data_IF_650169082828
#
_entry.id   IF_650169082828
#
_cell.length_a   1.000
_cell.length_b   1.000
_cell.length_c   1.000
_cell.angle_alpha   90.00
_cell.angle_beta   90.00
_cell.angle_gamma   90.00
#
_symmetry.space_group_name_H-M   'P 1'
#
loop_
_entity.id
_entity.type
_entity.pdbx_description
1 polymer ?
#
# COMPACT_ATOMS: atom_id res chain seq x y z
N UNK A 1 9.99 -19.81 1.68
CA UNK A 1 9.68 -20.10 3.19
C UNK A 1 8.89 -18.79 3.77
N UNK A 2 7.86 -18.97 2.89
CA UNK A 2 6.76 -17.99 2.90
C UNK A 2 5.26 -18.53 2.38
N UNK A 3 4.58 -20.15 2.33
CA UNK A 3 4.04 -20.41 1.51
C UNK A 3 2.43 -20.69 2.07
N UNK A 4 2.02 -20.81 3.49
CA UNK A 4 0.72 -21.01 3.93
C UNK A 4 0.47 -19.23 4.64
N UNK A 5 1.28 -18.57 4.03
CA UNK A 5 -0.01 -17.41 4.19
C UNK A 5 -0.54 -16.59 3.19
N UNK A 6 -0.45 -17.42 2.05
CA UNK A 6 -0.73 -16.16 0.79
C UNK A 6 -2.05 -16.39 0.35
N UNK A 7 -2.63 -17.37 1.30
CA UNK A 7 -4.58 -16.85 1.19
C UNK A 7 -5.10 -15.72 2.01
N UNK A 8 -4.01 -14.97 1.91
CA UNK A 8 -4.57 -13.84 3.34
C UNK A 8 -5.16 -12.75 2.52
N UNK A 9 -6.08 -11.71 3.33
CA UNK A 9 -7.39 -10.64 3.12
C UNK A 9 -6.79 -9.62 1.98
N UNK A 10 -5.57 -9.73 2.42
CA UNK A 10 -4.69 -8.85 1.23
C UNK A 10 -3.11 -9.09 0.73
N UNK A 11 -3.34 -10.18 0.30
CA UNK A 11 -2.11 -10.47 -0.10
C UNK A 11 -1.76 -10.83 -1.71
N UNK A 12 -2.04 -10.10 -2.36
CA UNK A 12 -1.91 -9.90 -4.12
C UNK A 12 -0.79 -10.00 -4.47
N UNK A 13 0.18 -9.59 -3.85
CA UNK A 13 1.96 -9.77 -4.62
C UNK A 13 1.90 -11.32 -5.00
N UNK A 14 2.23 -11.74 -6.42
CA UNK A 14 3.00 -13.04 -6.21
C UNK A 14 4.33 -13.61 -5.64
N UNK A 15 4.36 -14.37 -5.01
CA UNK A 15 5.89 -14.63 -4.05
C UNK A 15 6.63 -14.27 -4.44
N UNK A 16 7.16 -14.57 -5.96
CA UNK A 16 8.31 -13.72 -6.51
C UNK A 16 8.66 -12.64 -6.90
N UNK A 17 7.54 -12.03 -6.70
CA UNK A 17 7.45 -10.23 -6.62
C UNK A 17 8.07 -9.75 -5.08
N UNK A 18 7.81 -10.73 -4.45
CA UNK A 18 8.04 -10.00 -2.81
C UNK A 18 10.03 -10.18 -2.75
N UNK A 19 10.36 -11.51 -3.79
CA UNK A 19 12.10 -10.93 -3.61
C UNK A 19 12.56 -10.43 -4.75
N UNK A 20 11.52 -10.08 -5.57
CA UNK A 20 12.14 -8.68 -6.95
C UNK A 20 11.06 -8.44 -7.57
N UNK A 21 11.22 -6.71 -7.25
CA UNK A 21 9.80 -6.41 -8.15
C UNK A 21 10.46 -6.05 -9.49
N UNK A 22 9.55 -5.83 -10.12
CA UNK A 22 9.47 -5.01 -11.17
C UNK A 22 10.39 -3.44 -11.99
N UNK A 23 10.66 -2.94 -10.81
CA UNK A 23 11.39 -1.75 -10.46
C UNK A 23 12.85 -2.36 -10.52
N UNK A 24 13.27 -3.34 -9.70
CA UNK A 24 14.32 -4.02 -9.92
C UNK A 24 15.11 -4.31 -11.19
N UNK A 25 14.18 -5.15 -12.11
CA UNK A 25 14.17 -5.46 -13.51
C UNK A 25 14.11 -4.16 -14.40
N UNK A 26 13.98 -3.19 -13.89
CA UNK A 26 14.38 -2.03 -14.67
C UNK A 26 15.18 -1.21 -14.29
N UNK A 27 16.38 -1.91 -13.68
CA UNK A 27 17.74 -1.34 -12.33
C UNK A 27 17.62 -0.33 -11.45
N UNK A 28 16.35 -0.30 -10.99
CA UNK A 28 16.39 0.79 -10.13
C UNK A 28 16.49 -0.23 -8.65
N UNK A 29 17.28 0.60 -8.03
CA UNK A 29 17.88 0.64 -6.80
C UNK A 29 16.92 -0.01 -5.94
N UNK A 30 17.09 -0.98 -4.93
CA UNK A 30 15.91 -1.08 -4.29
C UNK A 30 15.74 -0.02 -2.68
N UNK A 31 16.81 0.47 -2.43
CA UNK A 31 16.88 1.88 -1.28
C UNK A 31 16.14 2.87 -1.93
N UNK A 32 16.29 2.89 -3.34
CA UNK A 32 15.19 4.66 -4.19
C UNK A 32 13.92 3.90 -4.30
N UNK A 33 13.67 2.65 -4.98
CA UNK A 33 12.44 2.08 -4.84
C UNK A 33 11.36 2.53 -3.21
N UNK A 34 11.79 1.49 -2.45
CA UNK A 34 11.94 1.65 -0.89
C UNK A 34 11.16 3.46 -0.92
N UNK A 35 11.97 4.63 -1.01
CA UNK A 35 12.15 5.79 -0.57
C UNK A 35 11.11 6.44 -1.95
N UNK A 36 10.88 6.00 -3.05
CA UNK A 36 10.01 6.55 -3.51
C UNK A 36 8.73 5.78 -3.11
N UNK A 37 8.25 4.67 -2.51
CA UNK A 37 6.97 4.02 -2.12
C UNK A 37 6.78 4.79 -1.21
N UNK A 38 7.59 5.22 -0.15
CA UNK A 38 7.40 6.04 1.13
C UNK A 38 7.03 7.24 1.19
N UNK A 39 7.93 7.81 -0.20
CA UNK A 39 7.19 9.27 -0.62
C UNK A 39 5.97 9.32 -0.95
N UNK A 40 5.74 8.50 -1.74
CA UNK A 40 3.95 7.97 -2.43
C UNK A 40 3.25 8.18 -1.47
N UNK A 41 3.56 7.49 -0.26
CA UNK A 41 2.63 6.85 1.32
C UNK A 41 2.39 8.37 1.45
N UNK A 42 3.64 9.54 1.94
CA UNK A 42 3.49 10.53 2.48
C UNK A 42 2.52 11.44 2.07
N UNK A 43 3.11 11.79 0.47
CA UNK A 43 2.26 12.63 -0.45
C UNK A 43 0.52 12.33 -0.22
N UNK A 44 0.00 11.09 -0.30
CA UNK A 44 -1.17 10.53 0.06
C UNK A 44 -1.35 10.92 1.08
N UNK A 45 -0.64 10.86 2.48
CA UNK A 45 -1.26 11.16 3.47
C UNK A 45 -1.43 12.52 3.99
N UNK A 46 -0.54 13.88 3.35
CA UNK A 46 -0.37 14.82 3.68
C UNK A 46 -1.84 15.07 2.36
N UNK A 47 -2.21 15.13 1.79
CA UNK A 47 -3.52 14.98 0.48
C UNK A 47 -4.56 14.83 1.58
N UNK A 48 -4.63 13.52 2.09
CA UNK A 48 -5.64 12.94 2.71
C UNK A 48 -6.04 14.07 4.04
N UNK A 49 -4.91 14.34 4.87
CA UNK A 49 -4.97 15.60 5.66
C UNK A 49 -5.79 16.64 5.17
N UNK A 50 -5.04 17.44 4.03
CA UNK A 50 -5.47 18.66 3.66
C UNK A 50 -7.53 18.44 2.95
N UNK A 51 -7.49 17.02 2.59
CA UNK A 51 -8.73 16.73 2.26
C UNK A 51 -9.81 16.37 3.09
N UNK A 52 -9.70 16.19 4.23
CA UNK A 52 -9.88 15.71 5.46
C UNK A 52 -10.59 14.55 4.87
N UNK A 53 -9.78 13.62 4.21
CA UNK A 53 -9.82 12.26 3.66
C UNK A 53 -10.10 11.34 5.27
N UNK A 54 -11.00 10.53 5.67
CA UNK A 54 -10.92 9.77 6.64
C UNK A 54 -9.42 8.58 6.67
N UNK A 55 -8.56 8.56 7.78
CA UNK A 55 -7.49 7.49 7.59
C UNK A 55 -7.76 6.47 7.23
N UNK A 56 -9.20 5.59 7.09
CA UNK A 56 -9.09 4.14 6.43
C UNK A 56 -8.91 4.26 5.10
N UNK A 57 -9.26 5.07 4.34
CA UNK A 57 -9.41 5.37 3.24
C UNK A 57 -7.98 5.96 2.92
N UNK A 58 -7.54 6.53 3.80
CA UNK A 58 -5.89 7.14 2.80
C UNK A 58 -5.28 5.82 2.99
N UNK A 59 -5.74 4.62 4.16
CA UNK A 59 -5.14 3.27 3.78
C UNK A 59 -4.82 2.62 2.95
N UNK A 60 -6.53 2.55 2.66
CA UNK A 60 -6.58 1.82 1.21
C UNK A 60 -5.70 2.34 0.33
N UNK A 61 -5.64 3.84 -0.13
CA UNK A 61 -4.66 4.39 -0.86
C UNK A 61 -3.55 4.05 -1.04
N UNK A 62 -2.75 3.70 0.22
CA UNK A 62 -1.00 3.45 0.76
C UNK A 62 -1.21 2.12 0.22
N UNK A 63 -2.33 1.13 0.51
CA UNK A 63 -2.36 -0.22 0.29
C UNK A 63 -2.09 -0.77 -1.25
N UNK A 64 -2.89 0.05 -2.18
CA UNK A 64 -3.58 0.11 -3.39
C UNK A 64 -2.14 0.29 -4.28
N UNK A 65 -1.80 1.63 -3.75
CA UNK A 65 -0.33 1.84 -4.17
C UNK A 65 1.08 0.65 -4.20
N UNK A 66 0.99 0.29 -3.33
CA UNK A 66 2.25 -0.99 -3.23
C UNK A 66 2.04 -1.97 -3.36
N UNK A 67 0.39 -2.37 -3.83
CA UNK A 67 0.06 -3.63 -4.64
C UNK A 67 0.20 -3.56 -5.78
N UNK A 68 0.44 -2.19 -6.58
CA UNK A 68 0.64 -2.04 -7.44
C UNK A 68 1.75 -1.59 -8.46
N UNK A 69 2.84 -1.44 -7.34
CA UNK A 69 4.59 -1.37 -7.77
C UNK A 69 4.77 -2.80 -7.33
N UNK A 70 4.64 -3.94 -6.63
CA UNK A 70 4.38 -4.90 -6.89
C UNK A 70 3.85 -5.55 -8.22
N UNK A 71 3.50 -5.79 -9.13
CA UNK A 71 2.93 -5.62 -10.76
C UNK A 71 3.24 -4.66 -11.51
N UNK A 72 3.71 -3.60 -11.33
CA UNK A 72 4.52 -2.34 -12.14
C UNK A 72 5.71 -2.00 -11.71
N UNK A 73 6.35 -1.45 -12.54
CA UNK A 73 8.09 -0.54 -12.32
C UNK A 73 7.66 1.04 -12.12
N UNK A 74 8.18 1.77 -10.92
CA UNK A 74 8.49 2.93 -11.33
C UNK A 74 9.14 3.70 -11.85
N UNK A 75 9.59 3.27 -13.00
CA UNK A 75 10.31 3.60 -14.10
C UNK A 75 9.28 3.80 -15.16
N UNK A 76 8.33 3.37 -15.40
CA UNK A 76 6.98 3.06 -16.21
C UNK A 76 5.64 4.28 -15.68
N UNK A 77 5.70 4.24 -14.40
CA UNK A 77 4.62 4.99 -13.81
C UNK A 77 5.07 5.50 -12.30
N UNK A 78 4.95 6.95 -13.24
CA UNK A 78 5.17 7.88 -12.18
C UNK A 78 4.54 7.82 -10.57
N UNK A 79 5.30 8.53 -9.75
CA UNK A 79 4.60 8.50 -8.44
C UNK A 79 3.82 9.58 -8.12
N UNK A 80 3.80 10.51 -8.86
CA UNK A 80 2.77 11.51 -8.90
C UNK A 80 1.22 11.05 -9.77
N UNK A 81 1.48 10.71 -10.64
CA UNK A 81 0.38 10.09 -11.37
C UNK A 81 -0.29 9.08 -10.52
N UNK A 82 0.00 8.37 -9.85
CA UNK A 82 -0.04 7.25 -9.47
C UNK A 82 -1.06 7.30 -8.14
N UNK A 83 -0.59 8.47 -7.23
CA UNK A 83 -1.05 9.36 -6.03
C UNK A 83 -2.36 9.33 -6.58
N UNK A 84 -2.72 10.28 -7.09
CA UNK A 84 -3.27 11.02 -8.07
C UNK A 84 -4.57 9.93 -7.54
N UNK A 85 -4.17 8.96 -9.09
CA UNK A 85 -5.04 7.77 -9.27
C UNK A 85 -5.56 7.04 -8.39
N UNK A 86 -4.49 6.46 -7.12
CA UNK A 86 -4.78 5.72 -5.68
C UNK A 86 -5.82 7.03 -5.00
N UNK A 87 -5.92 7.70 -4.52
CA UNK A 87 -6.53 8.65 -3.46
C UNK A 87 -8.05 8.64 -4.80
N UNK A 88 -7.95 9.18 -5.68
CA UNK A 88 -9.17 8.92 -6.71
C UNK A 88 -9.98 7.67 -6.23
N UNK A 89 -9.55 6.51 -6.54
CA UNK A 89 -9.94 5.41 -6.42
C UNK A 89 -10.49 5.07 -5.15
N UNK A 90 -9.56 5.08 -4.12
CA UNK A 90 -9.80 5.08 -2.64
C UNK A 90 -10.88 5.25 -2.41
N UNK A 91 -11.02 6.93 -2.43
CA UNK A 91 -12.27 7.58 -2.02
C UNK A 91 -13.51 7.23 -2.96
N UNK A 92 -13.24 6.78 -3.67
CA UNK A 92 -15.07 5.96 -4.49
C UNK A 92 -14.73 4.70 -3.54
N UNK A 93 -14.01 3.40 -3.85
CA UNK A 93 -13.98 2.28 -2.89
C UNK A 93 -14.73 2.70 -1.49
N UNK A 94 -14.43 3.59 -0.70
CA UNK A 94 -14.49 3.44 0.60
C UNK A 94 -15.81 4.76 0.58
N UNK A 95 -16.18 4.84 -0.04
CA UNK A 95 -17.27 5.91 0.10
C UNK A 95 -17.20 7.27 0.56
N UNK A 96 -15.82 7.65 0.48
CA UNK A 96 -15.54 9.43 0.90
C UNK A 96 -15.40 9.87 -0.14
N UNK A 97 -16.24 10.36 -1.20
CA UNK A 97 -15.72 11.02 -2.79
C UNK A 97 -15.44 12.30 -2.17
N UNK A 98 -14.13 12.62 -3.53
CA UNK A 98 -13.52 13.96 -3.45
C UNK A 98 -13.38 14.44 -4.93
N UNK A 99 -13.73 15.83 -4.82
CA UNK A 99 -13.99 16.47 -6.34
C UNK A 99 -12.29 15.68 -7.02
N UNK A 100 -12.38 15.73 -8.12
CA UNK A 100 -11.04 16.04 -8.84
C UNK A 100 -9.99 16.53 -9.03
N UNK A 101 -11.17 17.94 -9.00
CA UNK A 101 -9.94 19.26 -8.97
C UNK A 101 -9.33 19.52 -7.63
N UNK A 102 -9.79 19.47 -6.38
CA UNK A 102 -9.62 19.48 -5.66
C UNK A 102 -8.12 18.00 -5.24
N UNK A 103 -8.41 17.24 -5.32
CA UNK A 103 -7.91 15.95 -5.35
C UNK A 103 -6.10 16.70 -6.11
N UNK A 104 -6.42 16.74 -7.52
CA UNK A 104 -5.62 17.53 -8.29
C UNK A 104 -4.59 18.60 -7.66
N UNK A 105 -5.48 19.47 -7.03
CA UNK A 105 -4.77 20.87 -6.79
C UNK A 105 -4.07 20.90 -5.36
N UNK A 106 -4.34 19.89 -4.47
CA UNK A 106 -3.93 19.43 -3.54
C UNK A 106 -2.37 18.56 -3.13
N UNK A 107 -2.78 17.45 -4.44
CA UNK A 107 -1.56 16.74 -4.55
C UNK A 107 -0.49 17.32 -5.14
N UNK A 108 -1.13 17.96 -6.55
CA UNK A 108 0.41 19.37 -7.22
C UNK A 108 0.65 20.14 -6.23
N UNK A 109 0.24 20.72 -5.13
CA UNK A 109 1.01 21.46 -4.31
C UNK A 109 1.82 20.51 -3.39
N UNK A 110 1.60 19.63 -2.92
CA UNK A 110 2.27 18.70 -2.00
C UNK A 110 3.01 18.44 -2.75
N UNK A 111 3.55 18.18 -4.06
CA UNK A 111 4.68 17.94 -4.65
C UNK A 111 5.45 19.34 -5.03
N UNK A 112 5.21 20.31 -5.01
CA UNK A 112 5.75 21.33 -4.78
C UNK A 112 6.77 21.89 -3.89
N UNK A 113 5.30 21.52 -2.91
CA UNK A 113 6.39 21.70 -1.57
C UNK A 113 7.51 20.81 -0.91
N UNK A 114 7.26 19.51 -1.39
CA UNK A 114 8.26 18.34 -1.73
C UNK A 114 9.37 19.13 -2.14
N UNK A 115 9.76 19.83 -3.40
CA UNK A 115 10.41 19.41 -4.39
C UNK A 115 11.28 21.25 -3.83
N UNK A 116 10.86 21.58 -2.90
CA UNK A 116 11.34 22.75 -2.17
C UNK A 116 10.81 24.27 -2.39
N UNK A 117 9.65 24.62 -3.05
CA UNK A 117 8.85 25.63 -3.33
C UNK A 117 7.99 25.79 -2.07
N UNK A 118 8.24 27.26 -1.56
CA UNK A 118 7.65 27.18 0.01
C UNK A 118 6.70 28.05 -0.20
N UNK A 119 5.85 28.33 -1.63
CA UNK A 119 4.83 29.17 -2.06
C UNK A 119 4.21 28.58 -3.35
N UNK A 120 4.01 27.54 -3.44
CA UNK A 120 3.61 27.14 -4.72
C UNK A 120 2.65 27.77 -5.13
N UNK A 121 2.79 28.42 -6.50
CA UNK A 121 1.52 28.86 -7.36
C UNK A 121 0.24 27.92 -7.02
N UNK A 122 -0.73 28.75 -7.45
CA UNK A 122 -1.94 27.71 -7.51
C UNK A 122 -2.51 27.36 -8.77
N UNK A 123 -2.38 26.28 -8.86
CA UNK A 123 -2.41 25.32 -10.53
C UNK A 123 -3.95 26.39 -11.51
N UNK A 124 -3.55 26.86 -12.40
CA UNK A 124 -4.35 26.90 -13.15
C UNK A 124 -5.58 25.94 -13.74
N UNK A 125 -6.78 25.91 -13.50
CA UNK A 125 -7.91 24.94 -13.78
C UNK A 125 -8.25 25.22 -15.24
N UNK A 126 -7.92 26.27 -16.15
CA UNK A 126 -8.13 26.20 -17.79
C UNK A 126 -6.59 26.17 -18.22
N UNK A 127 -5.87 25.78 -17.51
CA UNK A 127 -4.10 25.88 -18.04
C UNK A 127 -4.19 24.63 -19.02
N UNK A 128 -3.47 24.21 -19.69
CA UNK A 128 -2.58 22.74 -20.15
C UNK A 128 -1.77 21.76 -19.27
N UNK A 129 -1.63 21.83 -17.87
CA UNK A 129 -0.99 21.66 -16.71
C UNK A 129 -1.84 20.74 -16.19
N UNK A 130 -3.19 21.22 -15.66
CA UNK A 130 -4.31 20.79 -15.00
C UNK A 130 -4.92 20.08 -15.97
N UNK A 131 -5.48 20.17 -17.19
CA UNK A 131 -5.87 19.16 -17.75
C UNK A 131 -4.96 18.05 -18.28
N UNK A 132 -3.76 17.77 -18.15
CA UNK A 132 -2.54 16.69 -18.35
C UNK A 132 -2.70 15.74 -16.75
N UNK A 133 -2.62 16.80 -15.50
CA UNK A 133 -2.98 15.85 -14.75
C UNK A 133 -4.25 15.11 -14.33
N UNK A 134 -5.63 15.93 -15.11
CA UNK A 134 -6.64 15.38 -15.08
C UNK A 134 -6.73 13.91 -15.84
N UNK A 135 -6.17 13.75 -16.42
CA UNK A 135 -5.96 12.98 -18.05
C UNK A 135 -5.01 11.82 -17.20
N UNK A 136 -3.97 12.42 -16.66
CA UNK A 136 -2.99 11.57 -15.70
C UNK A 136 -3.96 10.88 -14.79
N UNK A 137 -4.55 11.38 -14.15
CA UNK A 137 -5.79 10.90 -12.85
C UNK A 137 -7.01 9.54 -13.74
N UNK A 138 -7.48 10.34 -14.35
CA UNK A 138 -8.36 8.91 -14.88
C UNK A 138 -7.23 7.80 -15.53
N UNK A 139 -5.97 8.03 -16.52
CA UNK A 139 -5.46 6.68 -16.53
C UNK A 139 -4.96 6.47 -15.68
N UNK A 140 -4.35 6.79 -14.53
CA UNK A 140 -3.64 6.03 -13.18
C UNK A 140 -4.76 5.00 -12.56
N UNK A 141 -5.72 5.63 -12.25
CA UNK A 141 -7.30 4.54 -11.73
C UNK A 141 -7.49 3.58 -12.72
N UNK A 142 -7.42 3.99 -13.65
CA UNK A 142 -7.64 2.38 -14.70
C UNK A 142 -6.48 1.69 -14.79
N UNK A 143 -5.17 1.95 -14.51
CA UNK A 143 -4.18 0.88 -14.34
C UNK A 143 -4.23 0.36 -13.04
N UNK A 144 -4.34 1.07 -12.02
CA UNK A 144 -4.86 0.23 -10.67
C UNK A 144 -5.58 -0.46 -11.00
N UNK A 145 -6.85 -0.11 -11.54
CA UNK A 145 -7.90 -1.29 -11.64
C UNK A 145 -7.43 -2.63 -12.16
N UNK A 146 -6.52 -2.14 -13.21
CA UNK A 146 -6.39 -3.26 -14.34
C UNK A 146 -4.94 -4.43 -13.99
N UNK A 147 -4.27 -3.70 -13.33
CA UNK A 147 -3.10 -3.70 -13.14
C UNK A 147 -3.18 -5.01 -11.85
N UNK A 148 -4.45 -4.64 -10.28
CA UNK A 148 -4.89 -5.30 -9.43
C UNK A 148 -5.69 -6.22 -9.56
N UNK A 149 -6.39 -6.41 -10.96
CA UNK A 149 -7.08 -7.32 -11.68
C UNK A 149 -8.40 -7.40 -10.83
N UNK A 150 -8.74 -5.90 -10.56
CA UNK A 150 -10.06 -5.82 -9.59
C UNK A 150 -10.05 -6.25 -8.39
N UNK A 151 -9.12 -7.14 -7.98
CA UNK A 151 -8.48 -7.15 -6.45
C UNK A 151 -8.38 -5.60 -5.41
N UNK A 152 -9.33 -4.66 -5.28
CA UNK A 152 -9.07 -3.64 -4.73
C UNK A 152 -9.88 -3.55 -3.26
N UNK A 153 -10.27 -4.58 -2.42
CA UNK A 153 -10.79 -4.73 -1.53
C UNK A 153 -9.71 -5.02 -0.55
N UNK A 154 -9.45 -4.07 0.91
CA UNK A 154 -8.31 -3.64 1.51
C UNK A 154 -8.81 -4.04 3.11
N UNK A 155 -8.40 -4.64 3.81
CA UNK A 155 -8.62 -5.21 5.23
C UNK A 155 -7.71 -4.58 6.51
N UNK A 156 -8.16 -3.74 6.64
CA UNK A 156 -7.12 -2.78 7.59
C UNK A 156 -7.03 -3.36 8.98
N UNK A 157 -5.52 -3.08 9.27
CA UNK A 157 -5.57 -3.74 10.79
C UNK A 157 -5.76 -2.94 11.79
N UNK A 158 -6.59 -1.96 11.85
CA UNK A 158 -7.01 -1.27 13.21
C UNK A 158 -8.21 -1.67 13.49
N UNK A 159 -8.98 -2.74 13.04
CA UNK A 159 -10.04 -3.33 13.46
C UNK A 159 -9.32 -4.93 14.52
N UNK A 160 -8.20 -5.56 14.13
CA UNK A 160 -7.84 -6.19 14.94
C UNK A 160 -7.43 -5.81 16.18
N UNK A 161 -6.50 -4.38 16.17
CA UNK A 161 -6.21 -4.04 16.86
C UNK A 161 -6.67 -3.34 18.33
N UNK A 162 -8.28 -2.66 17.74
CA UNK A 162 -9.22 -2.53 19.32
C UNK A 162 -9.69 -3.96 19.79
N UNK A 163 -10.34 -4.74 19.00
CA UNK A 163 -10.16 -6.33 19.68
C UNK A 163 -9.56 -7.11 20.49
N UNK A 164 -8.27 -6.71 19.97
CA UNK A 164 -6.74 -7.59 20.83
C UNK A 164 -6.22 -6.63 22.12
N UNK A 165 -6.32 -5.08 21.90
CA UNK A 165 -6.01 -4.06 22.93
C UNK A 165 -7.20 -4.25 24.01
N UNK A 166 -8.87 -4.84 23.89
CA UNK A 166 -9.44 -4.46 24.45
C UNK A 166 -9.57 -6.41 25.02
N UNK A 167 -9.36 -7.15 24.79
CA UNK A 167 -9.04 -9.10 25.15
C UNK A 167 -7.92 -8.79 26.08
N UNK A 168 -6.77 -7.97 26.05
CA UNK A 168 -5.72 -7.79 26.42
C UNK A 168 -6.16 -6.88 28.04
N UNK A 169 -6.96 -5.81 28.24
CA UNK A 169 -7.38 -4.83 28.87
C UNK A 169 -6.16 -3.63 28.67
N UNK A 170 -5.66 -3.61 27.21
CA UNK A 170 -4.58 -2.56 27.56
C UNK A 170 -5.18 -1.37 26.58
N UNK A 171 -6.61 -1.40 26.06
CA UNK A 171 -7.40 -0.49 25.25
C UNK A 171 -7.85 1.44 25.87
N UNK A 172 -6.87 1.14 27.10
CA UNK A 172 -6.23 2.60 27.13
C UNK A 172 -5.10 3.46 26.41
N UNK A 173 -5.12 4.57 26.59
CA UNK A 173 -4.20 5.49 26.64
C UNK A 173 -3.63 5.50 27.82
N UNK A 174 -1.97 5.99 27.46
CA UNK A 174 -1.35 6.16 25.97
C UNK A 174 -0.91 4.90 24.90
N UNK A 175 -0.94 3.90 25.65
CA UNK A 175 -0.51 2.90 25.22
C UNK A 175 -1.16 2.75 24.23
N UNK A 176 -2.91 2.29 23.93
CA UNK A 176 -3.25 2.62 22.46
C UNK A 176 -3.27 3.11 21.22
N UNK A 177 -3.04 4.63 22.22
CA UNK A 177 -2.93 5.70 20.98
C UNK A 177 -1.46 5.63 20.38
N UNK A 178 -0.43 4.91 21.23
CA UNK A 178 0.76 4.89 20.69
C UNK A 178 0.57 3.92 19.42
N UNK A 179 -0.42 2.57 20.43
CA UNK A 179 -0.22 1.36 19.11
C UNK A 179 -0.68 1.60 17.97
N UNK A 180 -1.90 2.81 17.76
CA UNK A 180 -2.75 3.08 16.76
C UNK A 180 -1.93 3.80 16.01
N UNK A 181 -0.56 4.38 16.38
CA UNK A 181 0.19 5.50 15.49
C UNK A 181 1.29 4.63 14.99
N UNK A 182 1.49 3.45 15.18
CA UNK A 182 2.35 2.29 14.50
C UNK A 182 1.46 1.59 13.64
N UNK A 183 0.17 1.28 13.52
CA UNK A 183 -0.49 0.83 13.24
C UNK A 183 -0.65 2.02 11.52
N UNK A 184 -0.80 3.28 11.87
CA UNK A 184 -0.67 4.20 10.83
C UNK A 184 0.74 4.54 10.05
N UNK A 185 1.99 4.09 11.29
CA UNK A 185 3.36 4.01 10.15
C UNK A 185 3.41 2.93 9.58
N UNK A 186 3.00 1.76 9.76
CA UNK A 186 2.88 0.64 8.89
C UNK A 186 2.10 0.67 7.34
N UNK A 187 1.66 1.70 7.04
CA UNK A 187 0.64 1.83 5.79
C UNK A 187 1.81 2.50 4.86
N UNK A 188 3.14 2.89 5.64
CA UNK A 188 4.09 3.66 4.71
C UNK A 188 5.14 2.60 4.16
N UNK A 189 5.43 1.07 4.75
CA UNK A 189 5.83 0.11 4.49
C UNK A 189 4.62 -0.79 3.44
N UNK A 190 5.45 -2.01 2.75
CA UNK A 190 4.47 -2.42 2.03
C UNK A 190 4.18 -3.89 3.04
N UNK A 191 4.08 -3.80 3.77
CA UNK A 191 3.83 -4.88 5.20
C UNK A 191 2.32 -5.69 4.60
N UNK A 192 1.56 -4.37 4.49
CA UNK A 192 -0.05 -5.18 4.10
C UNK A 192 -0.40 -6.08 2.73
N UNK A 193 0.99 -6.17 2.32
CA UNK A 193 0.51 -6.99 1.13
C UNK A 193 1.74 -8.42 1.46
N UNK A 194 2.59 -8.16 2.44
CA UNK A 194 3.25 -9.58 2.32
C UNK A 194 2.61 -10.14 3.94
N UNK A 195 2.06 -9.75 4.99
CA UNK A 195 1.44 -10.39 6.24
C UNK A 195 -0.27 -9.90 6.23
N UNK A 196 -0.59 -10.77 7.05
CA UNK A 196 -2.31 -10.90 7.16
C UNK A 196 -2.04 -9.15 8.19
N UNK A 197 -3.29 -8.24 8.02
CA UNK A 197 -3.87 -7.60 8.95
C UNK A 197 -3.55 -7.65 10.58
N UNK A 198 -3.92 -8.41 11.00
CA UNK A 198 -3.78 -9.26 12.54
C UNK A 198 -2.13 -9.61 13.18
N UNK A 199 -1.67 -9.37 12.05
CA UNK A 199 -0.23 -9.64 12.75
C UNK A 199 0.55 -8.13 12.28
N UNK A 200 -0.08 -7.43 11.82
CA UNK A 200 0.78 -5.77 11.88
C UNK A 200 -0.05 -5.00 13.18
N UNK A 201 -1.06 -5.49 13.75
CA UNK A 201 -2.01 -4.93 14.82
C UNK A 201 -1.18 -5.80 16.01
N UNK A 202 -0.78 -6.78 16.09
CA UNK A 202 0.13 -7.78 16.87
C UNK A 202 1.68 -6.93 17.03
N UNK A 203 2.33 -6.40 16.07
CA UNK A 203 3.87 -6.08 15.82
C UNK A 203 3.09 -4.39 16.74
N UNK A 204 2.27 -3.12 16.67
CA UNK A 204 1.85 -3.12 16.91
C UNK A 204 1.96 -2.39 18.36
N UNK A 205 0.70 -3.79 18.80
CA UNK A 205 0.58 -3.75 20.30
C UNK A 205 1.99 -4.22 21.05
N UNK A 206 3.12 -4.77 20.14
CA UNK A 206 4.36 -5.17 20.82
C UNK A 206 5.45 -3.85 21.02
N UNK A 207 5.11 -3.11 19.93
CA UNK A 207 6.09 -2.21 19.59
C UNK A 207 5.17 -1.24 21.24
N UNK A 208 3.95 -0.73 20.98
CA UNK A 208 3.50 0.16 22.14
C UNK A 208 4.13 -0.50 23.45
N UNK A 209 3.41 -1.68 23.70
CA UNK A 209 4.05 -2.06 25.17
C UNK A 209 5.44 -1.82 25.40
N UNK A 210 6.54 -2.38 24.59
CA UNK A 210 7.88 -1.94 24.60
C UNK A 210 8.29 -0.50 25.17
N UNK A 211 7.64 0.51 24.25
CA UNK A 211 8.18 1.66 24.82
C UNK A 211 7.05 2.16 25.82
N UNK A 212 6.04 1.86 26.42
CA UNK A 212 5.32 1.97 27.61
C UNK A 212 5.72 0.96 28.48
N UNK A 213 6.85 0.23 28.65
CA UNK A 213 7.47 -0.35 29.66
C UNK A 213 6.48 -1.86 30.55
N UNK A 214 5.32 -2.23 29.60
CA UNK A 214 4.62 -2.93 29.82
C UNK A 214 4.73 -4.66 29.41
N UNK A 215 4.96 -5.02 30.69
CA UNK A 215 5.19 -6.75 30.17
C UNK A 215 4.12 -7.21 29.69
N UNK A 216 4.16 -8.22 28.46
CA UNK A 216 2.88 -9.21 27.81
C UNK A 216 3.68 -10.27 28.47
N UNK A 217 2.90 -11.49 28.00
CA UNK A 217 2.71 -12.73 28.63
C UNK A 217 3.79 -13.25 27.88
N UNK A 218 4.65 -14.67 27.75
CA UNK A 218 5.47 -15.05 27.08
C UNK A 218 4.60 -16.32 26.03
N UNK A 219 4.53 -15.47 24.87
CA UNK A 219 3.84 -16.47 23.63
C UNK A 219 2.80 -15.95 23.56
N UNK A 220 1.82 -14.39 24.28
CA UNK A 220 1.01 -14.03 24.31
C UNK A 220 0.19 -13.51 22.63
N UNK A 221 1.58 -13.54 21.94
CA UNK A 221 1.01 -13.52 20.52
C UNK A 221 0.70 -14.51 19.09
N UNK A 222 1.26 -15.90 19.97
CA UNK A 222 0.97 -17.26 19.07
C UNK A 222 -0.41 -17.40 19.64
N UNK A 223 -0.98 -17.09 20.46
CA UNK A 223 -2.26 -17.23 20.93
C UNK A 223 -3.59 -16.62 20.39
N UNK A 224 -2.91 -15.46 19.85
CA UNK A 224 -3.96 -14.98 18.64
C UNK A 224 -3.17 -15.11 16.94
N UNK A 225 -2.99 -16.88 17.10
CA UNK A 225 -2.17 -17.35 15.50
C UNK A 225 -1.31 -16.25 15.07
N UNK A 226 -0.38 -15.24 15.78
CA UNK A 226 0.94 -14.41 14.98
C UNK A 226 1.98 -16.09 15.22
N UNK A 227 3.12 -16.27 14.69
CA UNK A 227 3.98 -16.71 14.79
C UNK A 227 4.73 -15.36 15.01
N UNK A 228 5.89 -16.22 15.92
CA UNK A 228 6.89 -15.77 16.07
C UNK A 228 7.93 -14.32 15.35
N UNK A 229 8.44 -15.25 14.54
CA UNK A 229 9.00 -14.73 12.90
C UNK A 229 8.24 -13.75 12.53
N UNK A 230 7.37 -13.67 12.30
CA UNK A 230 6.39 -12.54 11.26
C UNK A 230 6.42 -11.42 12.09
N UNK A 231 5.87 -11.69 13.39
CA UNK A 231 6.03 -10.54 14.52
C UNK A 231 7.82 -10.00 14.26
N UNK A 232 8.31 -10.52 14.73
CA UNK A 232 9.92 -10.00 14.87
C UNK A 232 10.53 -9.21 13.49
N UNK A 233 9.82 -9.63 12.48
CA UNK A 233 9.92 -9.22 11.03
C UNK A 233 8.82 -8.05 11.06
N UNK A 234 7.88 -8.21 11.25
CA UNK A 234 6.94 -6.86 11.12
C UNK A 234 7.48 -5.78 12.10
N UNK A 235 8.22 -5.55 13.18
CA UNK A 235 8.33 -4.87 14.26
C UNK A 235 9.81 -4.35 14.01
N UNK A 236 10.58 -5.07 13.35
CA UNK A 236 11.58 -4.64 12.60
C UNK A 236 11.54 -3.66 12.02
N UNK A 237 10.79 -3.91 10.79
CA UNK A 237 10.49 -3.33 9.37
C UNK A 237 10.15 -1.72 10.13
N UNK A 238 8.93 -1.61 11.02
CA UNK A 238 8.27 -0.58 11.69
C UNK A 238 9.31 -0.01 12.66
N UNK A 239 9.80 -0.16 13.30
CA UNK A 239 11.33 0.62 13.86
C UNK A 239 12.51 0.87 12.38
N UNK A 240 12.75 0.20 11.86
CA UNK A 240 13.65 0.44 10.35
C UNK A 240 13.05 1.81 9.55
N UNK A 241 11.72 1.88 9.47
CA UNK A 241 10.86 3.11 8.76
C UNK A 241 12.12 4.63 9.62
N UNK A 242 11.47 4.67 11.31
CA UNK A 242 11.94 5.94 11.82
C UNK A 242 13.53 5.81 11.66
N UNK A 243 14.38 4.91 11.15
CA UNK A 243 15.83 5.17 10.88
C UNK A 243 16.32 5.68 10.16
N UNK A 244 14.85 5.62 8.99
CA UNK A 244 14.96 6.50 7.39
C UNK A 244 14.89 7.52 7.34
N UNK A 245 16.40 8.20 6.64
CA UNK A 245 16.48 9.60 6.63
C UNK A 245 15.30 10.06 5.94
N UNK A 246 15.10 11.66 6.54
CA UNK A 246 14.28 12.45 5.72
C UNK A 246 13.99 12.45 4.51
N UNK A 247 13.44 12.15 3.95
CA UNK A 247 12.71 12.57 2.41
C UNK A 247 13.12 13.64 1.83
N UNK A 248 14.57 13.11 1.15
CA UNK A 248 14.79 14.28 0.04
C UNK A 248 14.33 15.23 -0.95
N UNK A 249 14.27 16.56 -0.99
CA UNK A 249 13.14 17.60 -2.11
C UNK A 249 13.62 17.05 -3.83
N UNK A 250 14.94 16.33 -3.81
CA UNK A 250 15.52 16.04 -5.35
C UNK A 250 14.90 14.77 -5.89
N UNK A 251 14.30 13.88 -4.96
CA UNK A 251 13.48 12.47 -5.43
C UNK A 251 12.78 12.56 -6.77
N UNK A 252 12.63 11.82 -8.05
CA UNK A 252 11.99 12.32 -8.99
C UNK A 252 10.75 11.36 -8.73
N UNK A 253 9.81 12.52 -8.95
CA UNK A 253 8.52 11.93 -8.41
C UNK A 253 7.79 11.64 -9.73
N UNK A 254 8.05 12.17 -11.31
CA UNK A 254 7.21 11.76 -11.99
C UNK A 254 8.05 11.11 -13.16
N UNK A 255 7.48 9.95 -14.01
CA UNK A 255 8.19 9.46 -14.77
C UNK A 255 9.68 10.01 -15.49
N UNK A 256 8.95 11.32 -16.08
CA UNK A 256 10.00 11.83 -16.92
C UNK A 256 11.10 12.10 -16.32
N UNK A 257 10.74 12.90 -14.78
CA UNK A 257 12.25 12.84 -14.00
C UNK A 257 13.64 11.32 -13.76
N UNK A 258 12.51 10.04 -13.55
CA UNK A 258 13.14 9.43 -13.44
C UNK A 258 13.86 8.81 -14.62
N UNK A 259 13.61 9.15 -15.67
CA UNK A 259 13.56 8.67 -17.07
C UNK A 259 14.71 9.71 -17.51
N UNK A 260 14.61 11.31 -17.20
CA UNK A 260 15.66 11.96 -17.81
C UNK A 260 16.79 11.74 -16.59
N UNK A 261 16.94 11.46 -15.41
CA UNK A 261 18.00 10.82 -15.10
C UNK A 261 19.01 10.09 -14.78
N UNK A 262 18.17 8.99 -15.48
CA UNK A 262 18.22 7.19 -16.18
C UNK A 262 18.53 7.29 -17.42
N UNK A 263 18.75 8.18 -18.29
CA UNK A 263 18.68 7.74 -19.74
C UNK A 263 18.85 8.72 -20.86
N UNK A 264 19.21 9.85 -19.90
CA UNK A 264 19.94 11.00 -20.91
C UNK A 264 18.53 11.45 -21.85
N UNK A 265 18.72 12.61 -22.42
CA UNK A 265 17.04 13.22 -23.31
C UNK A 265 16.71 12.97 -24.32
N UNK A 266 16.97 11.43 -25.05
CA UNK A 266 15.89 10.71 -25.93
C UNK A 266 15.25 9.63 -25.92
N UNK A 267 14.86 9.22 -24.64
CA UNK A 267 13.71 7.96 -24.70
C UNK A 267 12.62 8.49 -23.97
N UNK A 268 12.34 9.61 -23.57
CA UNK A 268 11.08 9.76 -22.71
C UNK A 268 9.92 10.17 -23.85
N UNK A 269 10.03 10.24 -25.02
CA UNK A 269 9.17 10.13 -25.92
C UNK A 269 8.43 8.54 -26.32
N UNK A 270 9.31 7.73 -25.72
CA UNK A 270 8.75 5.92 -26.52
C UNK A 270 8.11 5.66 -25.79
N UNK A 271 7.73 6.29 -24.04
CA UNK A 271 7.36 5.50 -23.22
C UNK A 271 5.65 5.77 -23.19
N UNK A 272 5.51 6.81 -24.24
CA UNK A 272 3.94 7.21 -23.44
C UNK A 272 3.18 6.53 -24.35
N UNK A 273 3.24 5.27 -25.12
CA UNK A 273 2.67 4.66 -25.68
C UNK A 273 2.45 3.79 -26.11
N UNK A 274 2.96 2.47 -25.78
CA UNK A 274 2.92 1.26 -25.60
C UNK A 274 3.72 -0.04 -24.93
N UNK A 275 3.89 0.97 -23.62
CA UNK A 275 4.33 -0.07 -22.65
C UNK A 275 3.76 -0.81 -21.60
N UNK A 276 2.37 -0.89 -22.26
CA UNK A 276 0.78 -1.54 -21.59
C UNK A 276 1.45 -2.96 -22.41
N UNK A 277 1.50 -3.09 -23.67
CA UNK A 277 1.31 -3.91 -24.29
C UNK A 277 2.76 -5.76 -24.06
N UNK A 278 3.55 -4.94 -23.37
CA UNK A 278 4.62 -5.71 -22.92
C UNK A 278 4.60 -6.59 -21.76
N UNK A 279 3.50 -5.75 -21.11
CA UNK A 279 3.12 -6.30 -19.46
C UNK A 279 2.48 -7.71 -19.53
N UNK A 280 1.48 -7.05 -21.08
CA UNK A 280 0.55 -8.55 -21.34
C UNK A 280 1.60 -9.71 -21.45
N UNK A 281 2.03 -9.76 -22.56
CA UNK A 281 2.97 -10.92 -22.99
C UNK A 281 3.41 -11.97 -21.53
N UNK A 282 4.10 -11.20 -20.47
CA UNK A 282 4.46 -11.55 -19.43
C UNK A 282 3.54 -12.13 -18.50
N UNK A 283 2.08 -11.95 -18.59
CA UNK A 283 0.75 -12.13 -17.70
C UNK A 283 0.39 -13.65 -18.12
N UNK A 284 0.88 -14.15 -18.95
CA UNK A 284 0.00 -15.66 -19.86
C UNK A 284 0.11 -16.56 -18.44
N UNK A 285 0.39 -15.91 -17.35
CA UNK A 285 1.11 -16.81 -15.66
C UNK A 285 0.40 -16.73 -14.20
N UNK A 286 -0.64 -15.51 -14.51
CA UNK A 286 -1.47 -15.37 -13.22
C UNK A 286 -2.39 -16.39 -12.99
N UNK A 287 -2.02 -17.30 -12.53
CA UNK A 287 -3.46 -18.91 -12.26
C UNK A 287 -4.62 -17.44 -11.31
N UNK A 288 -5.21 -17.58 -11.80
CA UNK A 288 -6.87 -17.26 -11.46
C UNK A 288 -6.81 -18.75 -10.14
N UNK A 289 -6.33 -18.74 -9.07
CA UNK A 289 -6.96 -20.35 -8.16
C UNK A 289 -8.40 -20.36 -8.15
N UNK A 290 -8.98 -20.94 -9.21
CA UNK A 290 -10.50 -21.18 -9.39
C UNK A 290 -10.87 -21.69 -7.69
N UNK A 291 -11.98 -21.18 -7.80
CA UNK A 291 -12.57 -21.77 -6.10
C UNK A 291 -12.40 -22.82 -5.71
N UNK A 292 -11.85 -23.24 -4.53
CA UNK A 292 -11.74 -24.53 -4.20
C UNK A 292 -13.22 -25.00 -4.18
N UNK A 293 -13.57 -26.55 -5.28
CA UNK A 293 -14.51 -26.83 -5.12
C UNK A 293 -15.35 -27.29 -3.52
N UNK A 294 -16.26 -27.56 -3.58
CA UNK A 294 -17.31 -27.45 -1.99
C UNK A 294 -16.85 -28.76 -1.79
N UNK A 295 -16.76 -29.23 -0.61
CA UNK A 295 -16.23 -29.87 0.20
C UNK A 295 -18.07 -31.56 0.16
N UNK A 296 -17.60 -32.68 -0.16
CA UNK A 296 -18.64 -33.48 -0.64
C UNK A 296 -19.53 -33.63 0.43
N UNK A 297 -21.06 -33.27 0.39
CA UNK A 297 -22.00 -33.57 1.41
C UNK A 297 -21.76 -35.21 1.35
N UNK A 298 -21.86 -34.82 3.25
CA UNK A 298 -21.55 -36.17 3.78
C UNK A 298 -23.29 -36.86 3.52
N UNK A 299 -23.38 -37.98 3.20
CA UNK A 299 -24.29 -38.57 3.08
C UNK A 299 -25.14 -38.86 4.49
N UNK A 300 -26.23 -38.51 4.72
CA UNK A 300 -27.23 -38.80 6.18
C UNK A 300 -27.07 -40.41 6.40
N UNK A 301 -26.34 -40.93 7.57
CA UNK A 301 -26.05 -42.00 8.33
C UNK A 301 -27.58 -42.29 8.18
N UNK A 302 -27.78 -43.65 7.42
CA UNK A 302 -28.96 -44.66 7.70
C UNK A 302 -28.60 -45.13 9.15
N UNK A 303 -30.06 -45.02 9.46
CA UNK A 303 -30.06 -45.39 11.19
C UNK A 303 -30.28 -47.08 11.11
N UNK A 304 -29.49 -47.68 12.63
CA UNK A 304 -29.49 -48.86 12.93
C UNK A 304 -31.33 -49.29 12.60
N UNK A 305 -31.27 -50.49 11.80
CA UNK A 305 -32.12 -51.28 12.17
C UNK A 305 -32.24 -51.80 12.93
N UNK A 306 -33.46 -51.95 14.08
CA UNK A 306 -33.67 -52.80 15.07
C UNK A 306 -34.71 -53.63 15.10
N UNK A 307 -33.87 -54.69 14.76
CA UNK A 307 -34.26 -56.16 15.15
C UNK A 307 -33.96 -57.03 15.88
#
# INVERSE_FOLDING_TARGET
MIDDLRDGLNTVAPPAALDRTPSMDHEIDPQLELRLRILACDLIQRAGRALSIPQFSVGTAQVLLHRFYFAASLKKFGVRDMVLGALFLATKLEETPRRMRDIINVVHHAVLLQQGHPDPPMLDVHGMEYADLERAMMRAEMYLLKYLAFHVHVAHPHMWLVNYLQAMRLARPPLAQTAWNYVNDSYRLPLLCMVQPHVVACAAIQLAADDHAVGLSEGWAALLNVRPADLEYVTAQIHHLATIPPLRWDLPVTADALAREWMGPDVAHRLSHDGWKESLATRGQIAVVAPAPPPPQLEPATPPHVG
#
